data_IF_293499889559
#
_entry.id   IF_293499889559
#
_cell.length_a   1.000
_cell.length_b   1.000
_cell.length_c   1.000
_cell.angle_alpha   90.00
_cell.angle_beta   90.00
_cell.angle_gamma   90.00
#
_symmetry.space_group_name_H-M   'P 1'
#
loop_
_entity.id
_entity.type
_entity.pdbx_description
1 polymer ?
#
# COMPACT_ATOMS: atom_id res chain seq x y z
N UNK A 1 20.42 46.69 2.89
CA UNK A 1 19.36 45.57 2.21
C UNK A 1 20.14 44.47 2.60
N UNK A 2 19.66 43.50 3.58
CA UNK A 2 20.03 42.18 3.47
C UNK A 2 19.29 41.03 2.68
N UNK A 3 19.47 40.43 1.36
CA UNK A 3 19.37 39.48 1.15
C UNK A 3 18.19 38.39 2.29
N UNK A 4 16.94 38.30 1.81
CA UNK A 4 16.91 36.59 3.01
C UNK A 4 17.29 35.47 2.36
N UNK A 5 18.10 34.98 2.89
CA UNK A 5 17.90 33.41 2.95
C UNK A 5 17.06 32.85 3.23
N UNK A 6 16.19 32.68 2.29
CA UNK A 6 14.94 31.39 2.26
C UNK A 6 15.70 30.24 2.28
N UNK A 7 15.96 30.13 3.68
CA UNK A 7 16.30 28.45 3.90
C UNK A 7 15.27 28.22 4.57
N UNK A 8 14.55 27.89 3.46
CA UNK A 8 12.66 27.18 3.83
C UNK A 8 13.16 26.32 4.78
N UNK A 9 12.98 27.06 6.59
CA UNK A 9 12.92 25.71 7.28
C UNK A 9 11.99 24.43 7.25
N UNK A 10 12.41 23.45 7.06
CA UNK A 10 11.85 22.25 6.41
C UNK A 10 10.73 21.72 7.53
N UNK A 11 9.62 22.75 7.93
CA UNK A 11 8.77 22.57 9.18
C UNK A 11 7.99 20.70 8.88
N UNK A 12 7.67 20.06 9.27
CA UNK A 12 6.73 19.16 9.33
C UNK A 12 5.49 20.06 8.96
N UNK A 13 4.64 19.07 7.79
CA UNK A 13 3.33 19.56 7.75
C UNK A 13 2.57 19.62 9.27
N UNK A 14 1.76 20.96 9.00
CA UNK A 14 0.82 21.46 10.13
C UNK A 14 -0.21 20.36 10.23
N UNK A 15 -0.65 20.48 11.39
CA UNK A 15 -1.53 19.11 11.98
C UNK A 15 -3.09 19.05 10.91
N UNK A 16 -3.48 20.23 10.56
CA UNK A 16 -4.59 20.53 9.93
C UNK A 16 -4.25 19.89 8.08
N UNK A 17 -3.37 20.16 7.58
CA UNK A 17 -2.89 20.12 6.53
C UNK A 17 -2.30 18.40 6.15
N UNK A 18 -1.88 17.91 7.62
CA UNK A 18 -1.78 15.99 7.45
C UNK A 18 -3.32 15.40 7.19
N UNK A 19 -4.37 16.60 8.38
CA UNK A 19 -5.51 16.07 8.22
C UNK A 19 -6.58 16.04 6.54
N UNK A 20 -5.88 16.96 5.97
CA UNK A 20 -6.58 17.69 4.89
C UNK A 20 -5.84 16.10 3.69
N UNK A 21 -4.50 15.96 3.73
CA UNK A 21 -3.85 14.95 2.57
C UNK A 21 -4.24 13.93 3.21
N UNK A 22 -4.36 13.38 4.47
CA UNK A 22 -5.22 11.64 4.68
C UNK A 22 -6.81 12.17 4.01
N UNK A 23 -7.18 12.67 4.15
CA UNK A 23 -8.92 13.05 3.67
C UNK A 23 -9.62 13.07 2.57
N UNK A 24 -8.24 13.66 1.58
CA UNK A 24 -7.77 13.40 0.13
C UNK A 24 -7.81 11.92 -0.12
N UNK A 25 -6.62 11.45 0.31
CA UNK A 25 -6.24 9.95 0.48
C UNK A 25 -7.45 9.06 0.51
N UNK A 26 -8.31 9.56 1.05
CA UNK A 26 -9.16 8.63 0.97
C UNK A 26 -10.79 8.51 0.14
N UNK A 27 -10.82 10.28 0.10
CA UNK A 27 -11.58 10.14 -1.01
C UNK A 27 -11.21 9.71 -2.42
N UNK A 28 -9.89 9.76 -2.48
CA UNK A 28 -9.23 9.22 -4.16
C UNK A 28 -9.33 7.56 -4.43
N UNK A 29 -8.80 6.70 -3.04
CA UNK A 29 -8.87 5.50 -2.37
C UNK A 29 -9.78 4.92 -2.19
N UNK A 30 -10.41 5.29 -1.80
CA UNK A 30 -11.84 4.64 -1.06
C UNK A 30 -13.26 5.79 -1.14
N UNK A 31 -13.79 6.27 -2.28
CA UNK A 31 -14.35 7.11 -2.39
C UNK A 31 -16.25 7.07 -1.51
N UNK A 32 -16.28 6.08 -1.51
CA UNK A 32 -17.65 5.42 -0.70
C UNK A 32 -17.59 4.54 0.52
N UNK A 33 -16.45 4.65 0.91
CA UNK A 33 -16.36 4.20 2.18
C UNK A 33 -16.29 2.94 2.27
N UNK A 34 -16.35 2.26 1.31
CA UNK A 34 -17.39 0.92 0.94
C UNK A 34 -15.91 -0.08 1.76
N UNK A 35 -14.68 0.10 1.34
CA UNK A 35 -13.65 -0.88 2.11
C UNK A 35 -12.15 -0.65 2.77
N UNK A 36 -13.49 -1.11 4.20
CA UNK A 36 -12.35 -0.81 5.05
C UNK A 36 -11.31 -1.47 5.53
N UNK A 37 -10.65 -1.50 4.51
CA UNK A 37 -9.00 -2.26 4.70
C UNK A 37 -8.29 -0.97 3.79
N UNK A 38 -8.96 -0.56 2.91
CA UNK A 38 -8.24 0.76 2.19
C UNK A 38 -8.25 1.87 3.47
N UNK A 39 -8.92 2.24 3.79
CA UNK A 39 -9.25 2.99 5.10
C UNK A 39 -8.57 2.64 6.05
N UNK A 40 -8.02 1.62 6.45
CA UNK A 40 -7.00 1.02 7.52
C UNK A 40 -5.78 1.21 7.21
N UNK A 41 -5.29 0.69 5.52
CA UNK A 41 -4.31 0.80 5.10
C UNK A 41 -3.30 2.34 5.06
N UNK A 42 -4.70 3.63 4.54
CA UNK A 42 -4.58 4.92 4.70
C UNK A 42 -3.69 5.51 5.80
N UNK A 43 -4.56 4.76 6.44
CA UNK A 43 -4.64 5.48 8.09
C UNK A 43 -3.20 4.93 8.41
N UNK A 44 -2.63 3.93 8.57
CA UNK A 44 -1.90 3.21 8.52
C UNK A 44 -0.33 3.90 7.50
N UNK A 45 -0.77 4.28 7.07
CA UNK A 45 0.66 5.06 6.18
C UNK A 45 0.99 6.13 6.54
N UNK A 46 -0.32 6.94 6.70
CA UNK A 46 -0.26 8.24 6.93
C UNK A 46 0.05 8.30 8.24
N UNK A 47 0.24 7.80 9.23
CA UNK A 47 0.22 7.39 10.69
C UNK A 47 1.80 7.44 10.84
N UNK A 48 2.53 6.52 9.64
CA UNK A 48 4.05 5.55 9.70
C UNK A 48 4.59 7.72 9.44
N UNK A 49 3.87 8.02 8.11
CA UNK A 49 4.83 9.35 7.70
C UNK A 49 4.66 10.37 8.76
N UNK A 50 3.74 10.72 9.23
CA UNK A 50 3.93 11.43 10.69
C UNK A 50 4.89 11.26 11.23
N UNK A 51 4.83 10.02 11.96
CA UNK A 51 5.95 9.84 13.04
C UNK A 51 7.38 9.98 12.27
N UNK A 52 7.62 9.38 10.89
CA UNK A 52 9.06 9.58 10.63
C UNK A 52 9.52 11.26 10.45
N UNK A 53 8.51 12.05 10.08
CA UNK A 53 8.77 13.61 10.01
C UNK A 53 8.50 13.84 11.22
N UNK A 54 7.82 13.37 12.41
CA UNK A 54 8.05 14.19 13.91
C UNK A 54 9.46 13.59 13.97
N UNK A 55 9.63 12.88 14.03
CA UNK A 55 11.31 12.02 14.57
C UNK A 55 12.20 12.93 14.04
N UNK A 56 12.01 13.53 12.41
CA UNK A 56 12.93 13.84 11.80
C UNK A 56 12.98 15.41 12.32
N UNK A 57 12.06 15.89 12.92
CA UNK A 57 11.95 17.63 13.24
C UNK A 57 12.54 17.98 14.40
N UNK A 58 12.35 16.48 15.66
CA UNK A 58 12.32 16.85 17.05
C UNK A 58 13.75 16.19 17.47
N UNK A 59 14.46 15.30 16.75
CA UNK A 59 15.91 14.62 16.33
C UNK A 59 16.70 15.68 16.17
N UNK A 60 17.98 15.83 17.67
CA UNK A 60 19.16 16.73 17.29
C UNK A 60 20.14 16.20 16.75
N UNK A 61 19.80 14.62 16.29
CA UNK A 61 20.63 13.97 15.09
C UNK A 61 19.75 13.29 13.99
N UNK A 62 19.27 14.32 12.90
CA UNK A 62 18.83 14.17 11.84
C UNK A 62 18.98 12.71 10.92
N UNK A 63 20.85 12.76 10.87
CA UNK A 63 21.27 11.76 9.73
C UNK A 63 21.06 10.50 10.19
N UNK A 64 21.61 10.31 11.47
CA UNK A 64 21.01 8.82 12.91
C UNK A 64 19.80 8.28 12.25
N UNK A 65 18.96 9.24 12.48
CA UNK A 65 17.40 9.59 12.39
C UNK A 65 16.89 8.83 11.12
N UNK A 66 17.59 10.03 9.89
CA UNK A 66 16.82 9.40 8.32
C UNK A 66 17.57 7.89 8.41
N UNK A 67 18.59 7.43 8.96
CA UNK A 67 18.95 6.13 8.65
C UNK A 67 18.12 5.30 9.52
N UNK A 68 17.56 5.90 10.62
CA UNK A 68 16.57 4.76 11.56
C UNK A 68 15.48 4.48 10.42
N UNK A 69 14.93 5.37 9.93
CA UNK A 69 13.71 5.96 9.06
C UNK A 69 13.47 4.57 7.67
N UNK A 70 15.34 4.74 7.42
CA UNK A 70 15.62 4.06 5.82
C UNK A 70 15.72 2.64 6.69
N UNK A 71 15.98 2.17 7.27
CA UNK A 71 16.75 0.84 7.95
C UNK A 71 14.78 0.02 8.09
N UNK A 72 13.90 1.41 8.62
CA UNK A 72 12.97 0.63 9.22
C UNK A 72 11.94 0.50 7.61
N UNK A 73 12.00 1.49 6.91
CA UNK A 73 10.78 1.42 5.65
C UNK A 73 12.12 -0.24 4.51
N UNK A 74 12.69 0.04 4.78
CA UNK A 74 13.74 -1.49 3.74
C UNK A 74 13.10 -2.84 4.68
N UNK A 75 13.48 -2.82 6.31
CA UNK A 75 12.33 -3.82 6.84
C UNK A 75 11.03 -4.06 6.51
N UNK A 76 10.64 -3.16 6.03
CA UNK A 76 8.70 -3.55 5.72
C UNK A 76 8.25 -3.72 4.65
N UNK A 77 9.82 -3.10 3.79
CA UNK A 77 9.48 -3.66 2.11
C UNK A 77 9.50 -4.99 1.57
N UNK A 78 10.91 -5.84 2.44
CA UNK A 78 11.48 -7.00 2.36
C UNK A 78 10.06 -7.69 3.36
N UNK A 79 9.93 -7.67 4.21
CA UNK A 79 8.44 -7.94 4.88
C UNK A 79 7.44 -8.17 3.57
N UNK A 80 7.19 -7.21 3.29
CA UNK A 80 5.89 -7.55 1.89
C UNK A 80 6.53 -8.18 0.69
N UNK A 81 7.80 -8.05 0.60
CA UNK A 81 8.14 -9.12 -0.60
C UNK A 81 8.12 -10.47 0.19
N UNK A 82 8.52 -10.73 1.35
CA UNK A 82 8.36 -12.15 1.77
C UNK A 82 7.16 -12.61 1.86
N UNK A 83 6.46 -11.93 2.24
CA UNK A 83 4.55 -11.95 2.42
C UNK A 83 4.15 -12.77 0.81
N UNK A 84 4.24 -11.10 -0.29
CA UNK A 84 4.05 -11.69 -1.48
C UNK A 84 4.56 -13.33 -1.87
N UNK A 85 6.12 -13.67 -1.79
CA UNK A 85 6.33 -14.85 -2.70
C UNK A 85 5.89 -15.92 -1.79
N UNK A 86 5.42 -15.89 -0.40
CA UNK A 86 4.61 -16.80 0.51
C UNK A 86 3.60 -16.99 -0.40
N UNK A 87 2.38 -16.08 -0.60
CA UNK A 87 1.21 -16.34 -1.08
C UNK A 87 1.64 -16.95 -2.17
N UNK A 88 1.88 -16.68 -3.25
CA UNK A 88 1.84 -16.82 -4.22
C UNK A 88 2.95 -18.47 -4.51
N UNK A 89 3.25 -19.18 -3.72
CA UNK A 89 3.82 -20.50 -3.14
C UNK A 89 2.61 -21.24 -2.65
N UNK A 90 1.70 -20.39 -1.44
CA UNK A 90 1.08 -21.11 -1.02
C UNK A 90 -0.44 -21.13 -1.86
N UNK A 91 -0.64 -20.02 -3.69
CA UNK A 91 -1.72 -20.44 -4.44
C UNK A 91 -0.89 -21.53 -5.12
N UNK A 92 0.26 -21.36 -5.28
CA UNK A 92 0.72 -22.64 -5.86
C UNK A 92 -0.01 -24.10 -5.79
N UNK A 93 0.87 -24.03 -4.48
CA UNK A 93 0.20 -25.46 -3.87
C UNK A 93 -1.10 -26.16 -3.46
N UNK A 94 -1.56 -24.70 -3.71
CA UNK A 94 -3.26 -24.91 -3.46
C UNK A 94 -3.97 -25.21 -5.13
N UNK A 95 -3.61 -25.17 -6.06
CA UNK A 95 -3.85 -25.65 -6.86
C UNK A 95 -4.15 -27.22 -7.17
N UNK A 96 -5.29 -27.63 -7.16
CA UNK A 96 -6.10 -29.16 -7.38
C UNK A 96 -5.42 -29.66 -8.71
N UNK A 97 -4.55 -31.16 -8.56
CA UNK A 97 -4.52 -31.63 -9.35
C UNK A 97 -5.70 -32.05 -10.47
N UNK A 98 -6.10 -31.43 -10.68
CA UNK A 98 -7.23 -31.89 -11.93
C UNK A 98 -6.46 -32.50 -12.94
N UNK A 99 -6.63 -34.18 -12.20
CA UNK A 99 -6.05 -35.40 -13.63
C UNK A 99 -7.37 -35.94 -14.14
N UNK A 100 -8.00 -35.28 -15.31
CA UNK A 100 -8.37 -36.12 -16.44
C UNK A 100 -9.19 -37.02 -16.47
N UNK A 101 -10.08 -38.10 -17.13
CA UNK A 101 -11.11 -37.01 -18.46
C UNK A 101 -11.94 -38.02 -18.87
N UNK A 102 -13.33 -36.99 -18.92
CA UNK A 102 -14.74 -37.89 -19.77
C UNK A 102 -14.71 -36.97 -21.05
N UNK A 103 -14.49 -37.73 -22.04
CA UNK A 103 -15.68 -37.56 -23.62
C UNK A 103 -16.87 -38.66 -23.13
N UNK A 104 -17.99 -38.38 -23.27
CA UNK A 104 -18.63 -38.65 -23.82
C UNK A 104 -20.04 -37.54 -24.50
N UNK A 105 -20.43 -37.03 -25.29
CA UNK A 105 -21.64 -37.74 -26.14
C UNK A 105 -22.54 -36.64 -25.60
N UNK A 106 -23.22 -35.55 -25.83
CA UNK A 106 -24.50 -35.16 -25.53
C UNK A 106 -24.79 -33.43 -26.72
N UNK A 107 -24.53 -34.04 -27.88
CA UNK A 107 -24.20 -32.85 -28.67
C UNK A 107 -26.18 -32.91 -29.63
N UNK A 108 -27.42 -31.82 -28.89
CA UNK A 108 -28.36 -31.95 -29.65
C UNK A 108 -28.67 -31.74 -31.04
N UNK A 109 -28.90 -32.72 -31.90
CA UNK A 109 -29.04 -33.02 -33.56
C UNK A 109 -29.96 -31.83 -33.78
N UNK A 110 -29.68 -30.48 -34.06
CA UNK A 110 -30.81 -29.76 -34.98
C UNK A 110 -31.36 -30.09 -35.95
N UNK A 111 -32.19 -30.61 -36.19
CA UNK A 111 -33.54 -31.02 -36.86
C UNK A 111 -33.66 -29.55 -37.92
N UNK A 112 -32.93 -29.67 -39.14
CA UNK A 112 -33.54 -28.87 -40.55
C UNK A 112 -35.01 -29.16 -40.77
N UNK A 113 -35.73 -28.19 -40.62
CA UNK A 113 -37.23 -28.66 -41.03
C UNK A 113 -37.32 -27.60 -42.47
N UNK A 114 -37.51 -28.45 -43.72
CA UNK A 114 -37.85 -28.24 -44.96
C UNK A 114 -38.67 -27.02 -45.28
#
# INVERSE_FOLDING_TARGET
MPESDTTTTQEAPLPQEQQTLMSLARLILNPDGKDPRIDQYITSTFSYILGALYKMTTSSDREATAKEIADDLNRRFESWVAEREKKEKDAQAAAPASTEPEASKDQPKIEEVD
#
